data_IF_423330249921
#
_entry.id   IF_423330249921
#
_cell.length_a   1.000
_cell.length_b   1.000
_cell.length_c   1.000
_cell.angle_alpha   90.00
_cell.angle_beta   90.00
_cell.angle_gamma   90.00
#
_symmetry.space_group_name_H-M   'P 1'
#
loop_
_entity.id
_entity.type
_entity.pdbx_description
1 polymer ?
#
# COMPACT_ATOMS: atom_id res chain seq x y z
N UNK A 1 -43.70 -33.55 -9.41
CA UNK A 1 -42.44 -33.62 -9.89
C UNK A 1 -41.86 -33.24 -8.55
N UNK A 2 -40.81 -33.69 -8.39
CA UNK A 2 -40.17 -33.40 -7.42
C UNK A 2 -38.98 -32.69 -7.89
N UNK A 3 -38.21 -31.61 -7.45
CA UNK A 3 -37.10 -30.75 -8.02
C UNK A 3 -36.20 -31.95 -7.83
N UNK A 4 -35.19 -31.89 -8.55
CA UNK A 4 -33.83 -32.71 -8.35
C UNK A 4 -33.13 -32.11 -7.45
N UNK A 5 -33.08 -33.08 -6.70
CA UNK A 5 -31.81 -32.88 -5.32
C UNK A 5 -30.55 -32.33 -6.00
N UNK A 6 -30.40 -30.83 -5.48
CA UNK A 6 -28.83 -30.73 -5.64
C UNK A 6 -27.68 -31.37 -5.17
N UNK A 7 -26.91 -31.69 -6.04
CA UNK A 7 -25.58 -32.65 -5.89
C UNK A 7 -25.36 -31.76 -5.18
N UNK A 8 -24.73 -32.32 -4.08
CA UNK A 8 -24.08 -31.49 -2.96
C UNK A 8 -22.38 -31.80 -3.76
N UNK A 9 -21.98 -30.87 -4.26
CA UNK A 9 -20.35 -30.67 -4.53
C UNK A 9 -19.49 -30.89 -3.35
N UNK A 10 -19.12 -32.05 -3.13
CA UNK A 10 -18.42 -32.44 -1.90
C UNK A 10 -16.36 -32.06 -3.11
N UNK A 11 -15.99 -30.85 -2.16
CA UNK A 11 -14.86 -30.51 -2.82
C UNK A 11 -13.79 -31.39 -1.79
N UNK A 12 -13.24 -31.72 -2.18
CA UNK A 12 -11.84 -32.59 -1.13
C UNK A 12 -10.80 -31.91 -0.67
N UNK A 13 -10.66 -31.88 0.50
CA UNK A 13 -10.23 -31.00 0.81
C UNK A 13 -8.14 -31.14 0.45
N UNK A 14 -7.84 -29.92 0.04
CA UNK A 14 -6.44 -29.92 -0.17
C UNK A 14 -5.48 -30.48 0.78
N UNK A 15 -4.14 -31.17 0.33
CA UNK A 15 -3.14 -31.74 0.84
C UNK A 15 -1.99 -30.66 0.81
N UNK A 16 -1.65 -29.89 -0.05
CA UNK A 16 -0.13 -29.09 -0.44
C UNK A 16 -0.77 -28.01 0.16
N UNK A 17 -0.26 -27.12 1.15
CA UNK A 17 -0.26 -26.01 1.58
C UNK A 17 0.64 -25.18 1.03
N UNK A 18 0.45 -23.54 1.41
CA UNK A 18 1.45 -22.69 0.45
C UNK A 18 2.66 -22.85 1.64
N UNK A 19 3.91 -22.84 1.34
CA UNK A 19 5.06 -22.69 2.16
C UNK A 19 5.09 -21.62 3.37
N UNK A 20 4.02 -20.51 2.49
CA UNK A 20 4.35 -18.74 3.32
C UNK A 20 2.65 -18.28 3.12
N UNK A 21 1.84 -18.93 4.36
CA UNK A 21 0.47 -18.52 3.93
C UNK A 21 0.23 -17.21 4.23
N UNK A 22 0.90 -16.17 4.12
CA UNK A 22 0.45 -14.75 4.84
C UNK A 22 0.08 -13.93 3.44
N UNK A 23 -1.05 -13.56 3.45
CA UNK A 23 -1.17 -12.93 2.83
C UNK A 23 -1.85 -11.72 3.00
N UNK A 24 -1.50 -11.09 4.11
CA UNK A 24 -2.06 -9.79 4.77
C UNK A 24 -1.62 -8.05 3.79
N UNK A 25 -2.01 -7.63 3.64
CA UNK A 25 -1.76 -6.07 2.62
C UNK A 25 -1.24 -5.21 3.25
N UNK A 26 -0.50 -5.51 4.72
CA UNK A 26 0.20 -4.46 5.57
C UNK A 26 0.00 -5.02 7.16
N UNK A 27 1.17 -5.16 8.14
CA UNK A 27 2.28 -5.56 7.44
C UNK A 27 2.44 -6.40 6.36
N UNK A 28 3.00 -6.57 5.37
CA UNK A 28 3.56 -8.35 4.41
C UNK A 28 4.43 -9.00 4.53
N UNK A 29 4.32 -10.04 4.49
CA UNK A 29 5.35 -11.33 4.67
C UNK A 29 7.00 -10.81 4.13
N UNK A 30 7.52 -11.04 4.94
CA UNK A 30 9.02 -11.20 4.67
C UNK A 30 9.69 -12.10 3.17
N UNK A 31 10.71 -11.44 2.95
CA UNK A 31 11.35 -12.22 2.03
C UNK A 31 11.45 -13.47 2.25
N UNK A 32 11.49 -14.63 1.34
CA UNK A 32 11.77 -16.43 1.03
C UNK A 32 13.43 -15.86 1.79
N UNK A 33 13.83 -16.74 2.74
CA UNK A 33 15.30 -17.21 3.55
C UNK A 33 15.49 -15.94 4.56
N UNK A 34 14.67 -14.60 4.73
CA UNK A 34 14.87 -13.90 6.03
C UNK A 34 15.05 -14.46 7.54
N UNK A 35 15.67 -13.65 8.14
CA UNK A 35 16.00 -14.72 9.34
C UNK A 35 16.69 -13.49 10.04
N UNK A 36 16.05 -12.87 10.76
CA UNK A 36 15.90 -11.88 12.33
C UNK A 36 17.40 -11.88 12.25
N UNK A 37 17.88 -13.10 12.66
CA UNK A 37 19.62 -13.51 13.36
C UNK A 37 20.47 -12.86 12.39
N UNK A 38 20.34 -12.41 11.03
CA UNK A 38 21.38 -12.58 10.10
C UNK A 38 21.13 -10.91 10.38
N UNK A 39 20.40 -10.43 11.01
CA UNK A 39 20.66 -8.99 11.06
C UNK A 39 21.55 -8.03 11.92
N UNK A 40 22.01 -7.10 11.32
CA UNK A 40 23.41 -6.38 11.96
C UNK A 40 23.08 -6.18 13.24
N UNK A 41 23.81 -5.66 14.70
CA UNK A 41 22.96 -5.68 16.04
C UNK A 41 23.99 -4.92 16.50
N UNK A 42 25.28 -4.69 15.46
CA UNK A 42 26.26 -3.69 16.22
C UNK A 42 26.35 -2.50 16.76
N UNK A 43 24.75 -1.63 16.04
CA UNK A 43 24.58 -0.36 16.40
C UNK A 43 23.55 0.00 17.49
N UNK A 44 22.56 -1.26 17.86
CA UNK A 44 21.85 -1.68 18.51
C UNK A 44 21.70 -0.77 20.19
N UNK A 45 21.18 -0.45 20.76
CA UNK A 45 20.87 0.95 21.87
C UNK A 45 22.14 1.82 21.91
N UNK A 46 23.10 1.90 20.21
CA UNK A 46 23.87 3.48 20.15
C UNK A 46 22.72 4.60 20.37
N UNK A 47 23.18 5.85 20.60
CA UNK A 47 22.54 7.02 20.50
C UNK A 47 22.23 7.12 18.91
N UNK A 48 20.84 7.76 18.96
CA UNK A 48 20.38 8.18 17.22
C UNK A 48 20.99 9.29 16.51
N UNK A 49 21.81 10.13 17.62
CA UNK A 49 23.08 11.18 17.01
C UNK A 49 24.30 10.31 16.77
N UNK A 50 24.64 9.71 16.93
CA UNK A 50 25.92 8.73 16.61
C UNK A 50 26.55 9.09 15.50
N UNK A 51 27.30 9.10 15.09
CA UNK A 51 27.85 9.29 13.49
C UNK A 51 27.50 8.12 12.61
N UNK A 52 27.82 6.82 13.24
CA UNK A 52 27.95 5.78 12.98
C UNK A 52 26.02 4.94 12.14
N UNK A 53 25.31 5.69 13.47
CA UNK A 53 24.14 5.60 13.31
C UNK A 53 23.20 6.24 12.20
N UNK A 54 23.60 7.72 12.14
CA UNK A 54 23.46 8.52 11.22
C UNK A 54 23.37 8.55 9.69
N UNK A 55 24.92 7.53 9.50
CA UNK A 55 25.49 7.37 8.53
C UNK A 55 24.99 6.34 7.86
N UNK A 56 24.04 5.10 9.04
CA UNK A 56 23.26 3.82 8.44
C UNK A 56 22.05 4.48 8.11
N UNK A 57 21.61 4.85 8.52
CA UNK A 57 20.24 6.08 8.21
C UNK A 57 20.25 6.41 6.61
N UNK A 58 21.20 7.22 6.98
CA UNK A 58 21.82 7.72 5.18
C UNK A 58 21.97 7.13 4.28
N UNK A 59 22.58 5.67 4.87
CA UNK A 59 23.12 4.52 3.63
C UNK A 59 21.75 3.73 3.17
N UNK A 60 20.50 3.24 4.03
CA UNK A 60 18.91 3.14 3.90
C UNK A 60 18.19 4.30 2.84
N UNK A 61 18.67 5.34 3.17
CA UNK A 61 18.05 6.29 1.57
C UNK A 61 18.88 6.29 0.65
N UNK A 62 19.63 6.02 0.79
CA UNK A 62 20.99 5.84 -0.61
C UNK A 62 20.29 4.47 -1.60
N UNK A 63 20.30 3.24 -0.68
CA UNK A 63 19.29 2.05 -1.21
C UNK A 63 18.42 2.13 -1.46
N UNK A 64 17.29 2.68 -0.98
CA UNK A 64 15.78 3.21 -1.52
C UNK A 64 16.02 4.06 -2.74
N UNK A 65 16.99 4.77 -3.07
CA UNK A 65 16.85 5.57 -3.88
C UNK A 65 17.17 4.57 -5.32
N UNK A 66 18.59 4.01 -4.61
CA UNK A 66 18.76 3.07 -6.20
C UNK A 66 17.91 2.03 -6.38
N UNK A 67 17.44 1.28 -4.98
CA UNK A 67 16.41 0.16 -5.44
C UNK A 67 15.15 0.71 -6.52
N UNK A 68 14.69 2.02 -6.40
CA UNK A 68 13.40 2.85 -6.64
C UNK A 68 13.86 3.51 -7.59
N UNK A 69 14.91 4.02 -8.28
CA UNK A 69 15.26 4.43 -9.65
C UNK A 69 15.31 6.01 -9.12
N UNK A 70 15.06 6.53 -7.63
CA UNK A 70 14.58 8.08 -8.01
C UNK A 70 15.65 9.08 -8.05
N UNK A 71 15.03 10.36 -9.19
CA UNK A 71 16.20 10.75 -9.43
C UNK A 71 17.05 11.94 -8.66
N UNK A 72 18.02 11.68 -8.94
CA UNK A 72 19.39 12.42 -8.24
C UNK A 72 18.57 13.93 -7.65
N UNK A 73 17.93 14.89 -8.59
CA UNK A 73 17.45 16.34 -8.25
C UNK A 73 16.02 16.21 -7.06
N UNK A 74 15.55 14.65 -6.57
CA UNK A 74 14.64 14.58 -5.53
C UNK A 74 15.44 14.12 -4.10
N UNK A 75 14.97 14.74 -3.24
CA UNK A 75 15.51 14.64 -1.67
C UNK A 75 14.62 13.22 -1.21
N UNK A 76 15.17 12.77 -0.14
CA UNK A 76 14.06 11.54 0.74
C UNK A 76 14.46 12.37 1.88
N UNK A 77 13.31 11.46 2.96
CA UNK A 77 13.66 11.62 4.20
C UNK A 77 13.05 10.27 4.67
N UNK A 78 12.94 10.20 6.40
CA UNK A 78 12.55 9.21 7.43
C UNK A 78 11.51 10.16 7.75
N UNK A 79 9.87 9.69 7.97
CA UNK A 79 8.94 10.05 8.84
C UNK A 79 8.67 9.14 9.95
N UNK A 80 8.20 9.91 11.02
CA UNK A 80 7.97 8.71 12.07
C UNK A 80 6.46 8.45 11.70
N UNK A 81 5.52 7.38 12.22
CA UNK A 81 3.98 7.08 11.97
C UNK A 81 3.66 6.13 10.76
N UNK A 82 4.89 5.27 9.96
CA UNK A 82 4.63 4.97 9.11
C UNK A 82 4.02 5.32 8.07
N UNK A 83 3.36 5.28 6.56
CA UNK A 83 2.78 6.25 5.77
C UNK A 83 2.06 7.22 6.02
N UNK A 84 0.90 6.93 7.11
CA UNK A 84 -0.05 7.82 7.83
C UNK A 84 0.95 8.86 7.78
N UNK A 85 2.01 8.65 8.93
CA UNK A 85 2.97 10.17 9.57
C UNK A 85 3.20 10.81 7.80
N UNK A 86 3.95 10.00 6.84
CA UNK A 86 4.44 10.92 5.97
C UNK A 86 3.12 11.70 5.28
N UNK A 87 2.24 11.20 4.78
CA UNK A 87 1.41 11.78 4.39
C UNK A 87 0.77 12.81 5.05
N UNK A 88 0.46 12.89 6.19
CA UNK A 88 0.57 13.92 7.52
C UNK A 88 1.43 15.05 7.47
N UNK A 89 2.24 14.85 7.35
CA UNK A 89 3.80 15.59 7.40
C UNK A 89 3.65 16.49 6.29
N UNK A 90 3.27 15.81 5.23
CA UNK A 90 2.78 16.81 3.88
C UNK A 90 2.20 17.52 3.70
N UNK A 91 1.06 17.23 4.23
CA UNK A 91 -0.63 17.84 4.31
C UNK A 91 -0.64 19.00 5.23
N UNK A 92 0.09 18.97 6.39
CA UNK A 92 0.40 19.77 7.66
C UNK A 92 1.60 21.07 6.72
N UNK A 93 2.56 20.08 6.03
CA UNK A 93 3.83 21.18 5.71
C UNK A 93 3.76 22.04 4.75
N UNK A 94 2.72 21.39 3.47
CA UNK A 94 2.55 21.93 2.61
C UNK A 94 0.73 22.77 1.76
N UNK A 95 -0.05 22.06 2.55
CA UNK A 95 -1.45 22.76 2.23
C UNK A 95 -1.80 24.13 2.63
N UNK A 96 -2.63 24.80 2.16
CA UNK A 96 -3.07 25.62 1.88
C UNK A 96 -2.83 27.21 1.69
N UNK A 97 -1.49 27.03 0.55
CA UNK A 97 -0.81 27.58 -0.41
C UNK A 97 -1.59 28.16 -1.23
N UNK A 98 -2.38 27.26 -1.86
CA UNK A 98 -3.08 26.84 -2.45
C UNK A 98 -4.46 26.21 -2.63
N UNK A 99 -5.76 26.45 -3.22
CA UNK A 99 -6.81 25.45 -2.84
C UNK A 99 -6.46 23.87 -3.40
N UNK A 100 -7.11 22.73 -2.76
CA UNK A 100 -6.83 21.72 -2.81
C UNK A 100 -7.75 20.74 -3.19
N UNK A 101 -7.35 19.69 -3.99
CA UNK A 101 -8.25 18.70 -4.19
C UNK A 101 -7.61 17.15 -4.22
N UNK A 102 -8.78 16.39 -3.48
CA UNK A 102 -8.51 15.15 -2.92
C UNK A 102 -9.00 14.29 -4.25
N UNK A 103 -8.35 13.04 -4.47
CA UNK A 103 -9.09 11.97 -5.81
C UNK A 103 -9.16 10.95 -4.22
N UNK A 104 -10.66 10.79 -4.13
CA UNK A 104 -10.63 9.63 -2.97
C UNK A 104 -11.57 8.43 -3.81
N UNK A 105 -11.05 7.11 -3.41
CA UNK A 105 -11.90 6.05 -4.61
C UNK A 105 -11.40 4.91 -3.31
N UNK A 106 -10.78 4.77 -2.19
CA UNK A 106 -10.51 3.58 -0.95
C UNK A 106 -10.44 4.83 0.01
N UNK A 107 -10.28 3.95 1.21
CA UNK A 107 -10.44 4.14 2.33
C UNK A 107 -9.38 5.14 3.02
N UNK A 108 -8.07 4.77 2.40
CA UNK A 108 -7.05 5.57 2.59
C UNK A 108 -7.07 7.75 2.18
N UNK A 109 -7.89 7.09 1.30
CA UNK A 109 -7.76 8.47 0.27
C UNK A 109 -8.97 9.60 0.82
N UNK A 110 -10.13 8.29 1.29
CA UNK A 110 -11.20 9.02 2.57
C UNK A 110 -10.91 9.66 3.53
N UNK A 111 -9.53 9.03 3.99
CA UNK A 111 -8.93 9.62 5.39
C UNK A 111 -8.72 11.10 5.26
N UNK A 112 -7.53 11.08 4.04
CA UNK A 112 -6.83 11.85 3.97
C UNK A 112 -7.80 13.19 3.39
N UNK A 113 -8.96 12.95 2.75
CA UNK A 113 -9.92 13.74 2.04
C UNK A 113 -10.60 14.39 4.01
N UNK A 114 -10.64 13.38 4.68
CA UNK A 114 -11.11 13.68 6.28
C UNK A 114 -9.69 14.82 6.51
N UNK A 115 -9.07 15.12 6.90
CA UNK A 115 -7.70 15.23 7.07
C UNK A 115 -7.64 16.90 6.81
N UNK A 116 -8.09 16.71 5.56
CA UNK A 116 -7.73 18.02 5.23
C UNK A 116 -8.77 19.22 5.00
N UNK A 117 -10.36 18.13 5.39
CA UNK A 117 -11.43 19.09 5.49
C UNK A 117 -11.74 19.34 7.57
N UNK A 118 -11.31 18.12 7.82
CA UNK A 118 -11.70 18.29 9.35
C UNK A 118 -11.14 18.36 10.26
N UNK A 119 -9.65 18.16 9.86
CA UNK A 119 -8.38 18.39 11.14
C UNK A 119 -7.54 19.33 10.26
N UNK A 120 -7.57 20.03 9.05
CA UNK A 120 -6.61 20.98 8.66
C UNK A 120 -7.87 22.33 8.24
N UNK A 121 -9.28 22.07 8.37
CA UNK A 121 -10.40 23.40 7.79
C UNK A 121 -9.95 23.55 6.93
N UNK A 122 -9.18 23.27 5.79
CA UNK A 122 -9.51 23.76 4.28
C UNK A 122 -10.41 22.88 3.57
N UNK A 123 -10.83 23.91 2.52
CA UNK A 123 -12.24 23.46 1.75
C UNK A 123 -11.89 22.66 0.95
N UNK A 124 -11.68 20.92 0.44
CA UNK A 124 -11.09 20.31 -0.36
C UNK A 124 -12.46 20.10 -1.35
N UNK A 125 -11.96 20.35 -2.67
CA UNK A 125 -12.93 19.18 -3.89
C UNK A 125 -12.42 18.13 -3.63
N UNK A 126 -13.51 17.12 -3.71
CA UNK A 126 -13.37 16.06 -4.05
C UNK A 126 -13.96 15.13 -4.92
N UNK A 127 -12.98 14.03 -5.58
CA UNK A 127 -12.95 13.43 -6.47
C UNK A 127 -13.49 11.90 -6.08
N UNK A 128 -14.37 11.41 -5.80
CA UNK A 128 -14.53 10.04 -5.64
C UNK A 128 -15.25 8.96 -6.45
N UNK A 129 -15.40 8.49 -6.13
CA UNK A 129 -16.07 6.72 -7.03
C UNK A 129 -16.53 5.80 -5.88
N UNK A 130 -17.21 4.97 -6.41
CA UNK A 130 -17.47 3.60 -5.92
C UNK A 130 -16.80 2.85 -5.06
N UNK A 131 -16.89 2.31 -4.77
CA UNK A 131 -15.67 0.60 -4.23
C UNK A 131 -15.37 -0.36 -5.61
N UNK A 132 -14.03 -0.18 -6.10
CA UNK A 132 -13.93 -0.87 -7.07
C UNK A 132 -13.63 0.24 -8.16
N UNK A 133 -14.12 0.90 -8.69
CA UNK A 133 -14.09 2.09 -9.37
C UNK A 133 -13.31 3.04 -9.25
N UNK A 134 -12.57 3.92 -10.07
CA UNK A 134 -11.26 4.71 -10.38
C UNK A 134 -12.60 6.07 -10.61
N UNK A 135 -12.29 7.63 -10.00
CA UNK A 135 -12.82 8.85 -10.71
C UNK A 135 -12.71 8.60 -12.02
N UNK A 136 -13.18 10.12 -12.37
CA UNK A 136 -12.91 10.57 -14.10
C UNK A 136 -11.71 11.34 -13.58
N UNK A 137 -10.37 10.80 -13.84
CA UNK A 137 -9.12 11.79 -13.91
C UNK A 137 -9.24 13.27 -14.41
N UNK A 138 -9.62 13.09 -15.47
CA UNK A 138 -9.75 13.94 -16.36
C UNK A 138 -10.35 15.76 -15.77
N UNK A 139 -11.11 15.59 -14.25
CA UNK A 139 -11.56 16.78 -13.83
C UNK A 139 -10.64 16.58 -12.79
N UNK A 140 -9.46 16.60 -12.52
CA UNK A 140 -8.05 16.94 -11.73
C UNK A 140 -7.76 18.50 -12.21
N UNK A 141 -8.18 19.10 -11.40
CA UNK A 141 -7.56 20.94 -11.38
C UNK A 141 -6.01 21.17 -11.09
N UNK A 142 -5.13 21.18 -11.60
CA UNK A 142 -3.58 21.09 -11.75
C UNK A 142 -3.11 22.46 -11.25
N UNK A 143 -4.41 23.15 -11.07
CA UNK A 143 -4.02 24.91 -10.45
C UNK A 143 -4.24 24.64 -8.82
N UNK A 144 -4.62 23.19 -8.63
CA UNK A 144 -4.83 22.82 -6.92
C UNK A 144 -3.55 22.46 -6.65
N UNK A 145 -3.31 21.95 -5.56
CA UNK A 145 -2.81 21.08 -4.60
C UNK A 145 -3.10 19.65 -4.70
N UNK A 146 -3.28 18.70 -5.62
CA UNK A 146 -4.10 17.36 -5.86
C UNK A 146 -3.74 16.11 -4.96
N UNK A 147 -4.43 15.82 -4.05
CA UNK A 147 -3.58 14.46 -3.20
C UNK A 147 -4.69 13.02 -3.56
N UNK A 148 -3.68 12.19 -3.75
CA UNK A 148 -4.30 11.26 -4.13
C UNK A 148 -3.07 9.78 -4.00
N UNK A 149 -4.04 8.57 -3.65
CA UNK A 149 -3.31 7.15 -3.75
C UNK A 149 -2.82 6.52 -5.39
N UNK A 150 -1.75 5.94 -5.31
CA UNK A 150 -1.59 5.59 -6.59
C UNK A 150 -1.77 4.49 -6.87
N UNK A 151 -2.15 3.61 -5.64
CA UNK A 151 -2.80 2.28 -5.40
C UNK A 151 -3.75 2.45 -4.14
N UNK A 152 -4.66 2.01 -4.84
CA UNK A 152 -5.90 1.70 -3.67
C UNK A 152 -5.78 0.28 -2.88
N UNK A 153 -5.02 0.00 -1.53
CA UNK A 153 -4.96 -1.13 -0.70
C UNK A 153 -6.19 -1.75 -0.28
N UNK A 154 -7.31 -0.70 -0.23
CA UNK A 154 -8.39 -1.43 0.22
C UNK A 154 -9.80 -1.75 -0.73
N UNK A 155 -9.31 -0.96 -2.21
CA UNK A 155 -10.66 -0.86 -2.93
C UNK A 155 -9.95 -1.75 -4.05
N UNK A 156 -8.36 -1.84 -4.20
CA UNK A 156 -7.67 -3.15 -5.23
C UNK A 156 -8.19 -2.39 -6.40
N UNK A 157 -8.18 -0.89 -6.12
CA UNK A 157 -8.24 -0.25 -7.65
C UNK A 157 -6.52 0.55 -7.96
N UNK A 158 -6.03 0.93 -8.96
CA UNK A 158 -4.75 1.82 -9.16
C UNK A 158 -5.54 2.77 -10.25
N UNK A 159 -4.40 3.87 -9.93
CA UNK A 159 -4.06 4.86 -11.40
C UNK A 159 -3.51 4.07 -11.75
N UNK A 160 -3.98 4.12 -14.09
CA UNK A 160 -3.35 3.32 -14.63
C UNK A 160 -1.90 3.58 -15.12
N UNK A 161 -1.91 5.22 -15.32
CA UNK A 161 -1.03 5.97 -15.42
C UNK A 161 -0.83 7.02 -15.13
N UNK A 162 0.31 8.28 -16.13
CA UNK A 162 -0.08 9.47 -15.22
C UNK A 162 0.13 10.65 -16.12
N UNK A 163 -0.85 10.34 -17.30
CA UNK A 163 -0.90 11.16 -18.43
C UNK A 163 -2.14 12.33 -18.02
N UNK A 164 -2.60 11.46 -17.14
CA UNK A 164 -3.66 12.78 -16.31
C UNK A 164 -3.05 13.96 -15.83
N UNK A 165 -1.93 13.73 -15.05
CA UNK A 165 -1.15 14.90 -14.65
C UNK A 165 -0.55 15.99 -15.59
N UNK A 166 -0.95 16.67 -15.74
CA UNK A 166 -0.83 18.34 -15.93
C UNK A 166 0.99 18.11 -16.10
N UNK A 167 2.06 18.56 -17.00
CA UNK A 167 3.31 19.44 -17.06
C UNK A 167 3.40 20.59 -16.72
N UNK A 168 2.12 21.18 -17.25
CA UNK A 168 2.80 22.60 -16.56
C UNK A 168 1.45 22.95 -15.16
N UNK A 169 1.26 22.08 -14.51
CA UNK A 169 0.96 22.27 -13.22
C UNK A 169 1.41 23.24 -12.58
N UNK A 170 0.44 23.84 -11.87
CA UNK A 170 0.44 25.16 -11.16
C UNK A 170 0.90 24.64 -9.29
N UNK A 171 0.04 23.49 -8.98
CA UNK A 171 -0.67 22.36 -7.42
C UNK A 171 0.67 21.59 -7.90
N UNK A 172 1.00 21.26 -6.21
CA UNK A 172 1.78 20.04 -6.18
C UNK A 172 0.37 19.35 -6.20
N UNK A 173 1.32 17.40 -6.92
CA UNK A 173 0.97 16.23 -6.95
C UNK A 173 1.53 15.41 -5.91
N UNK A 174 0.51 14.97 -4.79
CA UNK A 174 1.17 14.30 -3.46
C UNK A 174 0.33 13.53 -3.58
N UNK A 175 1.16 11.94 -3.70
CA UNK A 175 0.87 10.85 -4.01
C UNK A 175 1.22 9.61 -2.98
N UNK A 176 -0.05 9.54 -2.65
CA UNK A 176 0.10 8.01 -1.32
C UNK A 176 0.72 6.73 -2.42
N UNK A 177 1.84 6.71 -2.11
CA UNK A 177 2.27 5.56 -3.26
C UNK A 177 2.53 4.05 -1.95
N UNK A 178 1.97 4.51 -1.06
CA UNK A 178 2.33 3.19 -0.16
C UNK A 178 2.35 1.77 -0.47
N UNK A 179 1.43 1.23 -1.28
CA UNK A 179 0.99 -0.04 -2.05
C UNK A 179 1.56 -0.09 -2.97
N UNK A 180 1.90 0.60 -3.80
CA UNK A 180 2.63 0.91 -4.90
C UNK A 180 4.27 0.68 -5.56
N UNK A 181 5.12 1.49 -4.30
CA UNK A 181 6.18 1.56 -4.26
C UNK A 181 6.63 0.44 -4.50
N UNK A 182 8.15 -0.46 -4.90
CA UNK A 182 8.76 -1.15 -5.01
C UNK A 182 7.79 -2.48 -6.04
N UNK A 183 6.45 -2.31 -6.44
CA UNK A 183 5.34 -2.92 -7.08
C UNK A 183 5.17 -2.58 -8.34
N UNK A 184 4.80 -1.26 -8.32
CA UNK A 184 4.74 -0.30 -9.68
C UNK A 184 5.46 0.86 -10.07
N UNK A 185 5.98 1.15 -11.32
CA UNK A 185 6.86 2.38 -11.93
C UNK A 185 5.78 3.47 -11.26
N UNK A 186 6.58 4.67 -10.43
CA UNK A 186 6.49 5.46 -10.25
C UNK A 186 7.19 6.24 -11.03
N UNK A 187 6.12 7.53 -11.95
CA UNK A 187 6.52 8.44 -12.68
C UNK A 187 6.92 10.07 -11.81
N UNK A 188 8.61 9.67 -11.19
CA UNK A 188 9.10 11.23 -10.54
C UNK A 188 9.24 12.13 -11.02
N UNK A 189 9.05 12.27 -12.25
CA UNK A 189 9.36 13.47 -13.22
C UNK A 189 7.39 14.92 -13.08
N UNK A 190 6.73 13.38 -12.90
CA UNK A 190 5.04 14.05 -12.93
C UNK A 190 4.32 14.23 -11.23
N UNK A 191 5.47 13.35 -10.26
CA UNK A 191 5.31 13.13 -8.62
C UNK A 191 6.10 14.42 -7.62
N UNK A 192 5.21 15.62 -7.05
CA UNK A 192 5.98 15.95 -6.39
C UNK A 192 6.14 15.95 -5.11
N UNK A 193 5.23 14.71 -4.10
CA UNK A 193 5.63 14.14 -3.14
C UNK A 193 5.14 13.35 -3.15
N UNK A 194 6.17 11.85 -3.24
CA UNK A 194 5.79 10.81 -3.00
C UNK A 194 5.95 9.93 -1.31
N UNK A 195 4.78 9.20 -0.85
CA UNK A 195 4.79 8.94 0.36
C UNK A 195 4.71 6.95 0.39
N UNK A 196 5.27 6.69 1.38
CA UNK A 196 5.36 5.22 1.29
C UNK A 196 5.79 4.58 2.68
N UNK A 197 5.91 3.04 3.01
CA UNK A 197 6.47 2.89 4.36
C UNK A 197 6.76 1.46 4.14
N UNK A 198 7.38 1.10 5.36
CA UNK A 198 8.76 0.02 5.25
C UNK A 198 7.91 -1.59 5.05
N UNK A 199 6.76 -1.50 5.70
CA UNK A 199 5.92 -2.50 6.17
C UNK A 199 5.02 -3.06 4.47
N UNK A 200 5.66 -2.32 3.57
CA UNK A 200 4.38 -2.60 2.26
C UNK A 200 5.66 -3.93 1.56
N UNK A 201 5.32 -3.49 0.01
CA UNK A 201 6.03 -4.56 -0.66
C UNK A 201 7.22 -5.42 -0.62
N UNK A 202 8.53 -4.35 0.00
CA UNK A 202 9.45 -5.18 0.68
C UNK A 202 9.18 -6.15 1.87
N UNK A 203 8.32 -5.92 2.65
CA UNK A 203 7.93 -6.76 3.92
C UNK A 203 8.74 -6.28 4.99
N UNK A 204 9.08 -4.89 4.78
CA UNK A 204 9.73 -4.78 6.31
C UNK A 204 9.17 -4.26 7.31
N UNK A 205 9.67 -4.01 8.42
CA UNK A 205 8.64 -3.48 9.87
C UNK A 205 8.24 -2.26 9.97
N UNK A 206 6.86 -2.42 10.70
CA UNK A 206 6.23 -1.04 10.07
C UNK A 206 6.81 0.06 11.42
N UNK A 207 6.20 1.55 10.86
CA UNK A 207 6.68 2.76 11.95
C UNK A 207 7.81 3.75 11.61
N UNK A 208 8.22 3.21 10.12
CA UNK A 208 8.70 4.45 9.61
C UNK A 208 8.17 4.54 8.32
N UNK A 209 7.85 5.89 8.23
CA UNK A 209 7.65 6.09 6.67
C UNK A 209 8.94 6.83 6.21
N UNK A 210 8.81 6.85 4.14
CA UNK A 210 9.38 7.51 3.62
C UNK A 210 9.32 8.29 2.59
N UNK A 211 9.90 9.66 2.68
CA UNK A 211 8.92 10.65 1.76
C UNK A 211 10.16 11.12 0.82
N UNK A 212 9.60 11.29 -0.56
CA UNK A 212 10.32 11.52 -1.67
C UNK A 212 9.87 13.08 -2.44
N UNK A 213 11.07 13.64 -1.93
CA UNK A 213 10.18 15.11 -2.51
C UNK A 213 10.76 15.68 -3.81
N UNK A 214 10.10 16.41 -4.62
CA UNK A 214 10.78 16.97 -6.02
C UNK A 214 11.18 18.20 -5.44
N UNK A 215 11.90 19.16 -6.43
CA UNK A 215 12.54 20.08 -6.26
C UNK A 215 11.51 21.10 -6.26
N UNK A 216 10.51 20.69 -6.44
CA UNK A 216 8.87 21.75 -6.51
C UNK A 216 8.62 21.55 -5.06
N UNK A 217 8.29 20.64 -4.28
CA UNK A 217 8.05 20.39 -2.90
C UNK A 217 8.96 20.80 -2.23
N UNK A 218 10.09 20.85 -2.32
CA UNK A 218 11.37 21.50 -1.76
C UNK A 218 11.14 23.12 -1.59
N UNK A 219 10.54 23.78 -2.93
CA UNK A 219 10.80 25.34 -2.84
C UNK A 219 9.55 25.32 -2.05
N UNK A 220 8.47 24.78 -2.17
CA UNK A 220 7.34 25.04 -1.38
C UNK A 220 7.60 25.35 0.09
N UNK A 221 8.50 24.16 0.64
CA UNK A 221 8.47 24.09 2.26
C UNK A 221 10.08 25.42 2.51
N UNK A 222 10.49 26.36 1.66
CA UNK A 222 11.18 26.59 1.89
C UNK A 222 10.90 28.30 1.68
N UNK A 223 9.48 28.42 0.98
CA UNK A 223 8.85 29.73 0.49
C UNK A 223 7.15 29.38 1.66
N UNK A 224 6.62 28.43 2.07
CA UNK A 224 5.65 28.73 2.25
C UNK A 224 5.38 28.31 3.83
N UNK A 225 4.45 29.03 4.49
CA UNK A 225 4.52 28.99 6.14
C UNK A 225 3.12 28.65 6.16
N UNK A 226 2.53 27.73 6.73
CA UNK A 226 0.95 27.36 7.14
C UNK A 226 0.64 28.47 8.26
N UNK A 227 -0.71 29.24 8.34
CA UNK A 227 -0.84 29.84 9.71
C UNK A 227 -1.36 28.80 10.91
N UNK A 228 -1.24 27.80 10.37
CA UNK A 228 -1.43 26.56 11.99
C UNK A 228 -0.34 25.63 12.62
N UNK A 229 -0.76 25.44 13.89
CA UNK A 229 0.51 24.69 14.30
C UNK A 229 0.69 23.83 13.78
N UNK A 230 1.95 23.24 13.41
CA UNK A 230 2.50 22.10 13.29
C UNK A 230 3.47 21.08 14.03
N UNK A 231 2.47 20.06 14.65
CA UNK A 231 3.47 19.05 15.76
C UNK A 231 4.78 18.80 14.97
N UNK A 232 6.05 18.70 16.13
CA UNK A 232 6.78 18.52 15.94
C UNK A 232 7.17 17.02 14.74
N UNK A 233 6.79 15.98 15.22
CA UNK A 233 6.74 15.00 14.38
C UNK A 233 6.85 14.93 13.23
N UNK A 234 5.72 16.02 12.53
CA UNK A 234 5.25 16.48 11.79
C UNK A 234 6.08 17.98 10.45
N UNK A 235 7.03 18.18 11.69
CA UNK A 235 7.61 19.51 10.89
C UNK A 235 8.95 19.11 10.45
N UNK A 236 8.83 19.37 8.89
CA UNK A 236 9.60 19.03 7.67
C UNK A 236 11.02 20.31 7.60
N UNK A 237 10.58 21.61 8.34
CA UNK A 237 11.07 22.78 8.34
C UNK A 237 12.09 22.84 9.52
N UNK A 238 12.96 23.38 9.07
CA UNK A 238 13.81 24.37 10.40
C UNK A 238 13.71 25.32 11.23
N UNK A 239 14.65 25.83 12.33
CA UNK A 239 13.72 27.16 13.05
C UNK A 239 13.85 28.34 12.17
N UNK A 240 14.22 28.24 11.35
CA UNK A 240 13.76 29.55 10.21
C UNK A 240 12.53 29.23 9.08
N UNK A 241 12.63 28.28 9.13
CA UNK A 241 11.10 27.72 8.58
C UNK A 241 11.63 27.29 7.23
N UNK A 242 12.48 26.95 6.56
CA UNK A 242 13.05 26.56 5.62
C UNK A 242 13.09 24.21 5.73
N UNK A 243 13.17 24.22 4.57
CA UNK A 243 13.18 22.44 4.50
C UNK A 243 14.50 22.31 5.45
N UNK A 244 14.71 21.51 6.37
CA UNK A 244 15.87 20.96 7.17
C UNK A 244 16.35 19.66 6.25
N UNK A 245 17.33 20.07 6.05
CA UNK A 245 18.47 19.68 4.83
C UNK A 245 18.96 18.85 5.38
N UNK A 246 19.43 18.31 7.32
CA UNK A 246 19.61 17.19 7.60
C UNK A 246 18.35 16.00 7.45
N UNK A 247 17.57 16.41 7.31
CA UNK A 247 16.55 14.83 6.99
C UNK A 247 16.79 14.14 5.51
N UNK A 248 17.48 15.08 4.89
CA UNK A 248 18.18 14.18 3.73
C UNK A 248 19.30 13.19 4.01
N UNK A 249 19.72 14.10 5.15
CA UNK A 249 21.42 13.42 5.24
C UNK A 249 21.39 12.63 6.20
N UNK A 250 19.78 11.87 6.49
CA UNK A 250 19.69 10.76 7.78
C UNK A 250 19.25 10.82 8.67
N UNK A 251 19.43 12.27 8.84
CA UNK A 251 19.29 13.66 10.72
C UNK A 251 17.44 12.95 10.85
N UNK A 252 17.03 11.93 11.92
CA UNK A 252 16.22 11.60 12.30
C UNK A 252 15.52 12.96 13.14
N UNK A 253 14.06 12.65 12.91
CA UNK A 253 13.11 13.56 13.20
C UNK A 253 12.50 13.37 15.00
N UNK A 254 12.70 12.36 15.35
CA UNK A 254 12.46 11.72 16.82
C UNK A 254 13.42 10.51 16.80
N UNK A 255 13.67 9.51 17.90
CA UNK A 255 14.37 8.29 17.98
C UNK A 255 13.56 7.53 17.28
N UNK A 256 14.10 6.66 15.62
CA UNK A 256 13.48 5.65 14.86
C UNK A 256 14.40 4.37 16.04
N UNK A 257 13.72 3.28 15.51
CA UNK A 257 14.27 1.81 15.47
C UNK A 257 15.20 1.16 14.47
N UNK A 258 16.49 1.43 15.68
CA UNK A 258 17.49 1.23 14.37
C UNK A 258 17.27 -0.50 13.81
N UNK A 259 16.90 -1.03 14.68
CA UNK A 259 16.51 -2.97 14.33
C UNK A 259 15.84 -2.41 13.12
N UNK A 260 14.91 -2.04 13.19
CA UNK A 260 13.38 -1.89 11.99
C UNK A 260 14.20 -1.06 10.88
N UNK A 261 15.17 0.00 10.95
CA UNK A 261 16.26 0.18 10.15
C UNK A 261 16.97 -1.03 9.14
N UNK A 262 17.71 -1.68 10.09
CA UNK A 262 18.69 -3.04 9.46
C UNK A 262 17.55 -4.20 8.81
N UNK A 263 16.75 -4.21 9.20
CA UNK A 263 15.58 -5.02 8.45
C UNK A 263 15.24 -4.60 6.93
N UNK A 264 15.20 -3.19 7.22
CA UNK A 264 15.05 -2.57 5.82
C UNK A 264 16.01 -2.29 4.90
N UNK A 265 17.12 -2.09 5.22
CA UNK A 265 18.11 -2.69 4.67
C UNK A 265 18.41 -4.10 3.60
N UNK A 266 18.43 -4.88 4.99
CA UNK A 266 18.23 -6.44 4.71
C UNK A 266 17.73 -6.51 3.37
N UNK A 267 16.39 -6.19 3.44
CA UNK A 267 15.07 -6.19 2.30
C UNK A 267 15.54 -5.44 1.15
N UNK A 268 16.22 -4.26 1.30
CA UNK A 268 16.76 -3.42 0.09
C UNK A 268 17.50 -3.97 -0.37
N UNK A 269 18.62 -4.43 0.25
CA UNK A 269 19.47 -5.35 -0.54
C UNK A 269 19.01 -6.60 -1.08
N UNK A 270 18.14 -6.86 -0.55
CA UNK A 270 17.71 -8.55 -1.60
C UNK A 270 16.97 -7.71 -2.30
N UNK A 271 16.02 -7.06 -2.74
CA UNK A 271 15.38 -6.32 -3.33
C UNK A 271 16.60 -6.13 -4.84
N UNK A 272 18.24 -5.37 -4.65
CA UNK A 272 18.54 -4.98 -5.65
C UNK A 272 19.64 -6.05 -5.85
N UNK A 273 19.67 -6.82 -4.72
CA UNK A 273 20.27 -8.39 -5.19
C UNK A 273 19.73 -9.49 -6.37
N UNK A 274 18.69 -9.25 -6.35
CA UNK A 274 17.50 -10.28 -7.07
C UNK A 274 17.66 -9.47 -8.93
N UNK A 275 17.72 -8.04 -8.89
CA UNK A 275 17.24 -7.31 -10.16
C UNK A 275 16.87 -5.79 -10.00
N UNK A 276 16.64 -5.25 -8.91
CA UNK A 276 16.35 -4.31 -8.65
C UNK A 276 14.63 -4.19 -8.74
N UNK A 277 14.04 -2.74 -8.98
CA UNK A 277 12.63 -2.47 -9.35
C UNK A 277 12.15 -3.04 -10.14
N UNK A 278 12.69 -3.65 -11.31
CA UNK A 278 12.41 -4.52 -12.57
C UNK A 278 11.82 -5.78 -12.24
N UNK A 279 12.65 -6.20 -11.26
CA UNK A 279 12.81 -7.57 -10.56
C UNK A 279 11.77 -7.44 -9.71
N UNK A 280 11.44 -6.66 -9.26
CA UNK A 280 10.27 -6.81 -7.99
C UNK A 280 8.99 -6.53 -8.59
N UNK A 281 8.62 -5.67 -9.57
CA UNK A 281 7.56 -5.71 -10.48
C UNK A 281 7.37 -6.50 -11.41
N UNK A 282 8.23 -7.71 -11.76
CA UNK A 282 7.74 -8.94 -12.56
C UNK A 282 7.46 -9.98 -11.65
N UNK A 283 7.94 -9.99 -10.25
CA UNK A 283 7.54 -10.88 -9.41
C UNK A 283 6.01 -10.44 -8.95
N UNK A 284 6.10 -9.39 -8.61
CA UNK A 284 4.52 -8.89 -8.43
C UNK A 284 3.50 -9.29 -9.72
N UNK A 285 3.84 -8.82 -10.79
CA UNK A 285 3.03 -9.05 -11.90
C UNK A 285 2.56 -10.34 -12.39
N UNK A 286 3.39 -11.29 -11.87
CA UNK A 286 3.60 -13.06 -11.80
C UNK A 286 2.73 -13.71 -11.08
N UNK A 287 2.19 -12.95 -9.51
CA UNK A 287 1.62 -12.98 -8.78
C UNK A 287 0.14 -12.86 -8.83
N UNK A 288 0.24 -11.78 -9.14
CA UNK A 288 -1.46 -11.67 -10.17
C UNK A 288 -1.63 -12.13 -11.27
N UNK A 289 -0.92 -12.19 -12.24
CA UNK A 289 -1.22 -13.08 -13.39
C UNK A 289 -1.82 -14.88 -12.83
N UNK A 290 -0.89 -14.91 -11.46
CA UNK A 290 -1.53 -16.17 -11.48
C UNK A 290 -2.72 -16.51 -10.48
N UNK A 291 -3.10 -15.64 -9.75
CA UNK A 291 -4.33 -15.38 -9.11
C UNK A 291 -5.22 -15.04 -10.06
N UNK A 292 -5.24 -14.30 -11.23
CA UNK A 292 -6.09 -13.60 -12.15
C UNK A 292 -6.41 -15.35 -13.13
N UNK A 293 -5.57 -15.85 -13.16
CA UNK A 293 -6.02 -16.79 -14.26
C UNK A 293 -6.83 -17.62 -13.05
N UNK A 294 -6.84 -17.97 -11.79
CA UNK A 294 -7.51 -19.05 -10.86
C UNK A 294 -8.96 -17.76 -11.39
N UNK A 295 -8.67 -17.00 -10.38
CA UNK A 295 -10.13 -16.12 -10.59
C UNK A 295 -11.08 -15.94 -12.19
N UNK A 296 -10.72 -15.91 -13.52
CA UNK A 296 -10.66 -16.33 -14.33
C UNK A 296 -11.65 -17.49 -14.71
N UNK A 297 -11.17 -18.92 -13.98
CA UNK A 297 -11.94 -20.40 -14.04
C UNK A 297 -12.83 -20.28 -12.72
N UNK A 298 -13.28 -19.35 -11.90
CA UNK A 298 -13.81 -19.60 -10.99
C UNK A 298 -15.21 -18.81 -10.81
N UNK A 299 -16.55 -19.84 -11.09
CA UNK A 299 -17.63 -18.86 -11.03
C UNK A 299 -18.28 -18.35 -9.68
N UNK A 300 -17.47 -18.54 -8.78
CA UNK A 300 -18.24 -17.80 -7.01
C UNK A 300 -17.94 -16.70 -6.62
N UNK A 301 -16.16 -16.45 -7.86
CA UNK A 301 -15.89 -14.83 -7.30
C UNK A 301 -15.13 -14.12 -8.72
N UNK A 302 -14.90 -13.08 -8.49
CA UNK A 302 -14.93 -12.26 -9.31
C UNK A 302 -13.90 -10.71 -8.41
N UNK A 303 -13.44 -10.33 -9.36
CA UNK A 303 -12.61 -9.01 -9.18
C UNK A 303 -13.58 -7.79 -8.80
N UNK A 304 -13.20 -7.31 -7.47
CA UNK A 304 -13.80 -5.94 -6.92
C UNK A 304 -13.93 -5.09 -8.16
N UNK A 305 -12.83 -4.88 -8.91
CA UNK A 305 -12.50 -3.94 -10.10
C UNK A 305 -12.74 -4.48 -11.47
N UNK A 306 -13.93 -3.97 -12.28
CA UNK A 306 -14.46 -5.08 -12.80
C UNK A 306 -13.68 -4.22 -14.37
N UNK A 307 -12.90 -2.90 -14.31
CA UNK A 307 -12.11 -2.87 -15.84
C UNK A 307 -10.74 -3.54 -15.18
N UNK A 308 -9.87 -4.68 -16.43
CA UNK A 308 -8.77 -4.53 -15.74
C UNK A 308 -7.54 -3.97 -15.77
N UNK A 309 -7.91 -2.16 -16.43
CA UNK A 309 -6.81 -1.73 -16.78
C UNK A 309 -6.47 -0.83 -15.54
N UNK A 310 -7.61 -0.72 -14.48
CA UNK A 310 -7.12 0.02 -13.13
C UNK A 310 -7.15 -1.17 -11.90
N UNK A 311 -7.04 -2.46 -12.30
CA UNK A 311 -7.15 -3.63 -11.15
C UNK A 311 -5.05 -3.16 -10.52
N UNK A 312 -5.48 -3.33 -8.85
CA UNK A 312 -4.40 -3.51 -8.50
C UNK A 312 -3.35 -4.88 -8.43
N UNK A 313 -1.97 -4.75 -9.05
CA UNK A 313 -1.49 -6.04 -8.93
C UNK A 313 -0.51 -6.66 -7.79
N UNK A 314 -0.91 -5.33 -6.60
CA UNK A 314 -0.23 -5.72 -5.14
C UNK A 314 -1.54 -6.32 -4.18
N UNK A 315 -2.58 -5.37 -4.21
CA UNK A 315 -3.82 -5.65 -3.14
C UNK A 315 -4.68 -6.05 -3.92
N UNK A 316 -5.37 -7.73 -4.40
CA UNK A 316 -6.05 -7.40 -5.07
C UNK A 316 -7.66 -7.99 -4.64
N UNK A 317 -8.25 -6.89 -4.66
CA UNK A 317 -9.95 -7.53 -3.72
C UNK A 317 -10.83 -8.15 -4.83
N UNK A 318 -11.43 -8.87 -4.34
CA UNK A 318 -12.49 -9.94 -4.73
C UNK A 318 -13.72 -9.50 -4.26
N UNK A 319 -14.58 -10.08 -4.90
CA UNK A 319 -16.20 -10.30 -5.17
C UNK A 319 -16.60 -11.74 -4.97
N UNK A 320 -17.37 -11.89 -4.27
CA UNK A 320 -17.95 -12.95 -4.19
C UNK A 320 -19.52 -12.50 -5.17
N UNK A 321 -19.93 -13.62 -6.47
CA UNK A 321 -20.77 -13.72 -7.25
C UNK A 321 -21.71 -14.73 -6.96
N UNK A 322 -21.50 -15.94 -6.13
CA UNK A 322 -22.39 -16.81 -6.08
C UNK A 322 -23.71 -16.30 -5.50
N UNK A 323 -24.90 -16.79 -5.95
CA UNK A 323 -26.30 -16.21 -6.09
C UNK A 323 -26.26 -16.93 -3.98
N UNK A 324 -25.78 -18.03 -3.62
CA UNK A 324 -25.84 -18.76 -2.20
C UNK A 324 -24.95 -17.56 -0.94
N UNK A 325 -23.88 -16.47 -1.40
CA UNK A 325 -23.67 -15.85 -0.88
C UNK A 325 -24.46 -14.37 -1.30
N UNK A 326 -24.37 -13.82 -2.32
CA UNK A 326 -24.83 -12.38 -2.46
C UNK A 326 -26.45 -12.14 -2.23
N UNK A 327 -27.26 -13.73 -2.09
CA UNK A 327 -28.56 -13.00 -1.71
C UNK A 327 -28.67 -12.69 -0.17
N UNK A 328 -27.71 -13.32 0.62
CA UNK A 328 -27.40 -12.64 2.18
C UNK A 328 -27.60 -11.14 2.30
N UNK A 329 -28.35 -10.68 3.11
CA UNK A 329 -27.84 -9.46 3.80
C UNK A 329 -26.19 -9.12 4.13
N UNK A 330 -26.09 -7.67 4.23
CA UNK A 330 -24.73 -7.25 4.83
C UNK A 330 -24.18 -7.59 5.84
N UNK A 331 -24.43 -8.46 6.98
CA UNK A 331 -24.48 -9.18 7.82
C UNK A 331 -24.31 -10.59 7.72
N UNK A 332 -24.74 -11.42 6.83
CA UNK A 332 -24.81 -12.48 6.18
C UNK A 332 -23.86 -12.66 5.34
N UNK A 333 -23.29 -12.16 4.45
CA UNK A 333 -21.99 -11.62 3.79
C UNK A 333 -21.47 -11.75 4.94
N UNK A 334 -20.81 -10.51 5.81
CA UNK A 334 -19.49 -10.37 6.52
C UNK A 334 -19.66 -11.72 7.66
N UNK A 335 -21.37 -12.55 7.90
CA UNK A 335 -20.80 -14.24 8.63
C UNK A 335 -20.20 -15.09 7.65
N UNK A 336 -20.36 -14.73 6.71
CA UNK A 336 -19.66 -15.56 5.63
C UNK A 336 -18.50 -15.56 5.35
N UNK A 337 -18.13 -14.46 4.93
CA UNK A 337 -16.35 -13.90 5.09
C UNK A 337 -15.35 -14.07 6.47
N UNK A 338 -16.20 -14.02 7.35
CA UNK A 338 -15.37 -14.85 8.65
C UNK A 338 -15.52 -16.22 8.94
N UNK A 339 -16.65 -16.89 8.53
CA UNK A 339 -16.79 -18.91 8.52
C UNK A 339 -15.28 -18.93 6.90
N UNK A 340 -15.07 -18.50 5.96
CA UNK A 340 -14.65 -18.79 5.41
C UNK A 340 -13.19 -18.63 5.72
N UNK A 341 -13.30 -17.63 6.70
CA UNK A 341 -11.51 -17.25 6.68
C UNK A 341 -11.47 -18.29 8.26
N UNK A 342 -12.03 -18.49 9.22
CA UNK A 342 -11.88 -19.50 10.07
C UNK A 342 -11.30 -20.90 9.64
N UNK A 343 -12.66 -21.12 8.27
CA UNK A 343 -12.19 -22.85 7.90
C UNK A 343 -10.62 -22.60 7.04
N UNK A 344 -9.79 -21.71 6.45
CA UNK A 344 -8.19 -21.58 6.09
C UNK A 344 -7.26 -21.28 7.25
N UNK A 345 -7.58 -20.52 7.93
CA UNK A 345 -7.01 -20.30 9.35
C UNK A 345 -6.81 -21.65 9.71
N UNK A 346 -7.98 -21.95 10.33
CA UNK A 346 -7.94 -23.49 11.39
C UNK A 346 -7.02 -24.55 10.61
N UNK A 347 -6.92 -24.82 9.35
CA UNK A 347 -6.36 -25.24 8.57
C UNK A 347 -4.44 -25.02 8.26
N UNK A 348 -4.34 -23.34 8.62
CA UNK A 348 -3.00 -22.84 8.65
C UNK A 348 -2.75 -22.84 7.52
N UNK A 349 -3.57 -22.55 6.27
CA UNK A 349 -3.23 -22.73 4.70
C UNK A 349 -3.62 -21.46 4.39
N UNK A 350 -3.99 -20.45 4.37
CA UNK A 350 -4.10 -19.15 4.18
C UNK A 350 -4.68 -17.93 5.33
N UNK A 351 -3.77 -16.69 5.40
CA UNK A 351 -3.93 -15.94 6.58
C UNK A 351 -3.89 -14.62 6.04
N UNK A 352 -4.74 -13.66 6.49
CA UNK A 352 -5.05 -11.96 6.32
C UNK A 352 -5.47 -11.97 5.36
N UNK A 353 -6.47 -12.42 4.73
CA UNK A 353 -7.66 -11.91 3.23
C UNK A 353 -8.93 -11.54 3.32
N UNK A 354 -8.76 -11.27 4.76
CA UNK A 354 -10.05 -10.60 4.79
C UNK A 354 -9.92 -8.94 3.94
N UNK A 355 -10.97 -8.89 3.40
CA UNK A 355 -11.45 -7.11 3.06
C UNK A 355 -11.21 -6.33 4.31
N UNK A 356 -10.74 -5.07 3.80
CA UNK A 356 -10.67 -3.67 5.23
C UNK A 356 -11.65 -3.75 5.37
N UNK A 357 -12.35 -3.27 6.93
CA UNK A 357 -13.66 -2.86 7.52
C UNK A 357 -14.37 -2.05 7.05
N UNK A 358 -13.98 -1.63 6.32
CA UNK A 358 -14.72 -0.38 6.04
C UNK A 358 -15.25 -0.32 4.35
N UNK A 359 -14.66 -1.81 4.13
CA UNK A 359 -14.74 -2.39 2.19
C UNK A 359 -15.89 -3.22 2.30
N UNK A 360 -16.67 -3.41 0.91
CA UNK A 360 -17.49 -4.32 0.60
C UNK A 360 -16.86 -5.86 1.26
N UNK A 361 -18.04 -6.72 1.80
CA UNK A 361 -17.32 -7.96 1.44
C UNK A 361 -16.91 -8.62 0.36
N UNK A 362 -15.64 -9.54 0.51
CA UNK A 362 -15.20 -10.14 -0.19
C UNK A 362 -13.81 -10.70 0.29
N UNK A 363 -12.83 -10.77 -0.28
CA UNK A 363 -11.71 -11.03 -0.48
C UNK A 363 -10.09 -10.10 -0.70
N UNK A 364 -9.35 -10.03 0.33
CA UNK A 364 -8.08 -9.19 -0.55
C UNK A 364 -7.09 -9.70 -0.28
N UNK A 365 -6.11 -9.85 -1.29
CA UNK A 365 -5.05 -10.96 -1.27
C UNK A 365 -3.97 -10.46 -1.69
N UNK A 366 -3.12 -10.27 -0.58
CA UNK A 366 -1.64 -9.74 -1.64
C UNK A 366 -0.63 -10.22 -2.21
N UNK A 367 -0.40 -9.54 -3.04
CA UNK A 367 0.62 -10.05 -4.19
C UNK A 367 1.87 -9.64 -4.57
N UNK A 368 2.28 -8.88 -3.76
CA UNK A 368 3.53 -8.12 -3.38
C UNK A 368 5.03 -9.29 -3.99
N UNK A 369 5.77 -8.33 -4.42
CA UNK A 369 6.95 -9.28 -4.65
C UNK A 369 7.57 -9.92 -3.62
N UNK A 370 7.32 -9.73 -2.59
CA UNK A 370 7.62 -10.85 -1.66
C UNK A 370 7.12 -12.26 -1.22
N UNK A 371 5.81 -12.20 -1.92
CA UNK A 371 4.96 -13.82 -1.72
C UNK A 371 5.78 -14.42 -3.38
N UNK A 372 6.01 -15.35 -3.33
CA UNK A 372 5.95 -16.66 -3.65
C UNK A 372 4.58 -16.96 -5.23
N UNK A 373 5.29 -16.83 -5.80
CA UNK A 373 3.96 -17.38 -7.07
C UNK A 373 3.81 -18.81 -6.67
N UNK A 374 4.08 -19.59 -6.45
CA UNK A 374 4.33 -20.78 -5.67
C UNK A 374 3.16 -21.15 -4.77
N UNK A 375 3.08 -20.12 -3.92
CA UNK A 375 2.37 -19.53 -2.72
C UNK A 375 0.96 -19.21 -2.92
N UNK A 376 0.70 -18.14 -3.87
CA UNK A 376 -0.36 -17.79 -4.73
C UNK A 376 -1.10 -19.55 -5.40
N UNK A 377 -0.38 -19.88 -6.11
CA UNK A 377 -1.13 -21.08 -6.51
C UNK A 377 -1.35 -21.78 -5.73
N UNK A 378 -0.65 -21.94 -4.27
CA UNK A 378 -1.40 -23.67 -3.84
C UNK A 378 -2.83 -23.10 -2.44
N UNK A 379 -2.34 -21.75 -2.66
CA UNK A 379 -3.40 -20.85 -1.75
C UNK A 379 -5.06 -21.75 -3.04
N UNK A 380 -4.95 -21.18 -3.68
CA UNK A 380 -6.19 -20.92 -5.09
C UNK A 380 -7.13 -22.60 -4.73
N UNK A 381 -6.34 -23.90 -4.71
CA UNK A 381 -7.50 -24.31 -3.98
C UNK A 381 -7.78 -24.76 -2.67
N UNK A 382 -7.24 -24.18 -1.48
CA UNK A 382 -7.49 -24.36 -0.31
C UNK A 382 -9.06 -23.10 -0.15
N UNK A 383 -8.89 -21.63 -0.70
CA UNK A 383 -10.01 -21.40 -1.31
C UNK A 383 -11.73 -21.52 -1.84
N UNK A 384 -10.76 -22.44 -2.90
CA UNK A 384 -12.21 -23.62 -3.51
C UNK A 384 -12.60 -24.30 -2.36
N UNK A 385 -12.02 -25.11 -1.14
CA UNK A 385 -12.45 -25.81 -0.77
C UNK A 385 -13.67 -25.56 0.60
N UNK A 386 -12.75 -23.74 1.29
CA UNK A 386 -13.37 -23.14 2.15
C UNK A 386 -14.71 -22.91 1.19
N UNK A 387 -14.44 -22.33 0.26
CA UNK A 387 -16.04 -21.47 -0.21
C UNK A 387 -16.96 -22.52 -0.31
N UNK A 388 -16.78 -23.76 -0.97
CA UNK A 388 -18.13 -24.59 -0.90
C UNK A 388 -18.01 -25.43 0.58
N UNK A 389 -17.16 -25.29 1.12
CA UNK A 389 -17.67 -25.47 2.61
C UNK A 389 -18.45 -24.36 3.45
N UNK A 390 -18.26 -23.34 3.42
CA UNK A 390 -18.68 -22.97 4.13
C UNK A 390 -19.80 -21.97 3.47
N UNK A 391 -20.09 -21.89 2.00
CA UNK A 391 -21.37 -22.09 1.10
C UNK A 391 -22.61 -22.91 1.20
N UNK A 392 -22.46 -24.27 1.69
CA UNK A 392 -23.29 -25.60 2.02
C UNK A 392 -23.64 -25.30 3.42
N UNK A 393 -22.91 -24.57 4.19
CA UNK A 393 -23.44 -24.37 5.81
C UNK A 393 -24.58 -23.01 5.48
N UNK A 394 -24.69 -21.91 4.59
CA UNK A 394 -25.69 -21.05 4.42
C UNK A 394 -26.93 -21.40 3.73
N UNK A 395 -26.82 -22.35 2.63
CA UNK A 395 -27.88 -22.95 1.84
C UNK A 395 -28.52 -24.08 2.60
#
# INVERSE_FOLDING_TARGET
LSAPAEETIMIVKPDVKPARPWFSAGPTAKRAGYALGDLPSDLLGRGIRAPEVVERFAHGLRLTREVLEVPDSHVMLYTPGSDTGAVEAALWGMLGARPVQVVAYENFGLTWLADVKDHLGLEPEALTAPWGELPDLSLADWSRDVIFPWNGTTSGVRVPDADWIADDREGLAICDATSAAFAMPLPYDKLDVVTFSFQKALGGEAGIGVMVLSPRAVERLDTYRPDRPIPKLLRLTDGKGRFDRGLADGVAINTFSVLTLEDWIDALGWARDIGGLSELIRRTDANFAALAAWVEKTEWIDFLPERPEIRSTTSVCLKFVDPRVTRLDDKGQKAFVSRFKALLEGEAAVFDMEPHRNAPPGLRLWCGCTVETADVIAATPWLEWAFETAANEVG
#
